data_IF_519373206045
#
_entry.id   IF_519373206045
#
_cell.length_a   1.000
_cell.length_b   1.000
_cell.length_c   1.000
_cell.angle_alpha   90.00
_cell.angle_beta   90.00
_cell.angle_gamma   90.00
#
_symmetry.space_group_name_H-M   'P 1'
#
loop_
_entity.id
_entity.type
_entity.pdbx_description
1 polymer ?
#
# COMPACT_ATOMS: atom_id res chain seq x y z
N UNK A 1 8.81 -24.83 -41.02
CA UNK A 1 8.00 -24.32 -39.69
C UNK A 1 8.38 -23.69 -38.66
N UNK A 2 9.66 -23.38 -38.72
CA UNK A 2 10.02 -22.24 -37.59
C UNK A 2 10.17 -20.83 -37.74
N UNK A 3 10.28 -20.59 -39.03
CA UNK A 3 10.49 -19.26 -39.48
C UNK A 3 8.74 -18.64 -39.62
N UNK A 4 7.96 -19.28 -40.10
CA UNK A 4 6.20 -19.18 -39.76
C UNK A 4 6.00 -19.15 -38.53
N UNK A 5 6.70 -19.48 -37.44
CA UNK A 5 6.07 -19.62 -36.39
C UNK A 5 6.26 -18.30 -35.77
N UNK A 6 7.69 -17.94 -36.07
CA UNK A 6 8.15 -16.63 -35.88
C UNK A 6 7.61 -15.98 -36.35
N UNK A 7 7.11 -15.29 -37.80
CA UNK A 7 6.65 -14.50 -38.06
C UNK A 7 4.94 -14.62 -37.85
N UNK A 8 4.21 -15.45 -37.39
CA UNK A 8 3.00 -15.65 -36.70
C UNK A 8 3.34 -14.73 -35.03
N UNK A 9 4.25 -15.15 -34.13
CA UNK A 9 4.88 -14.69 -32.84
C UNK A 9 4.98 -13.14 -32.76
N UNK A 10 5.50 -12.80 -34.01
CA UNK A 10 6.14 -11.51 -34.24
C UNK A 10 4.94 -10.33 -34.66
N UNK A 11 3.48 -10.53 -35.48
CA UNK A 11 2.74 -10.60 -35.65
C UNK A 11 1.71 -10.20 -34.66
N UNK A 12 1.11 -11.58 -33.87
CA UNK A 12 0.57 -11.43 -32.44
C UNK A 12 1.35 -10.41 -31.79
N UNK A 13 2.40 -9.99 -31.70
CA UNK A 13 3.28 -9.00 -30.41
C UNK A 13 2.55 -7.90 -31.02
N UNK A 14 2.63 -7.54 -32.23
CA UNK A 14 2.78 -6.34 -32.75
C UNK A 14 1.43 -5.54 -32.71
N UNK A 15 0.11 -6.99 -32.51
CA UNK A 15 -0.96 -6.70 -32.30
C UNK A 15 -1.24 -5.93 -30.55
N UNK A 16 -0.63 -7.25 -30.18
CA UNK A 16 -0.69 -6.92 -28.70
C UNK A 16 -0.75 -5.55 -28.15
N UNK A 17 1.16 -4.85 -28.72
CA UNK A 17 1.37 -3.68 -28.34
C UNK A 17 0.36 -2.13 -29.13
N UNK A 18 -0.43 -2.77 -30.05
CA UNK A 18 -1.27 -1.46 -30.67
C UNK A 18 -2.24 -1.74 -29.53
N UNK A 19 -2.81 -2.95 -29.40
CA UNK A 19 -4.19 -2.77 -28.04
C UNK A 19 -3.37 -2.32 -26.59
N UNK A 20 -2.32 -2.35 -26.26
CA UNK A 20 -1.88 -1.90 -25.04
C UNK A 20 -1.79 -0.53 -24.92
N UNK A 21 -1.31 -0.06 -26.20
CA UNK A 21 -1.39 1.72 -26.47
C UNK A 21 -3.08 2.20 -26.73
N UNK A 22 -3.73 1.58 -27.21
CA UNK A 22 -5.06 2.06 -27.20
C UNK A 22 -5.61 1.98 -25.69
N UNK A 23 -5.37 0.65 -25.19
CA UNK A 23 -6.00 0.66 -23.51
C UNK A 23 -5.37 1.60 -22.57
N UNK A 24 -3.99 2.43 -23.09
CA UNK A 24 -3.68 3.43 -22.46
C UNK A 24 -3.96 4.85 -22.76
N UNK A 25 -4.62 4.96 -23.79
CA UNK A 25 -5.31 6.13 -23.71
C UNK A 25 -6.51 6.36 -23.76
N UNK A 26 -7.08 4.98 -23.92
CA UNK A 26 -8.58 4.99 -22.94
C UNK A 26 -8.71 5.10 -21.34
N UNK A 27 -7.42 5.51 -20.87
CA UNK A 27 -7.53 5.73 -19.40
C UNK A 27 -7.40 3.86 -18.65
N UNK A 28 -8.06 2.97 -19.33
CA UNK A 28 -7.81 1.78 -18.96
C UNK A 28 -6.68 0.88 -18.47
N UNK A 29 -5.74 1.41 -18.22
CA UNK A 29 -4.21 1.64 -18.08
C UNK A 29 -4.28 1.82 -16.48
N UNK A 30 -4.74 1.19 -15.27
CA UNK A 30 -4.42 0.90 -14.18
C UNK A 30 -2.75 -0.34 -14.55
N UNK A 31 -1.79 0.45 -14.04
CA UNK A 31 -0.20 0.05 -13.39
C UNK A 31 -0.60 -1.20 -12.96
N UNK A 32 0.46 -2.15 -12.89
CA UNK A 32 0.34 -3.65 -12.26
C UNK A 32 -1.10 -4.27 -11.44
N UNK A 33 -1.50 -5.27 -12.04
CA UNK A 33 -2.11 -6.37 -11.16
C UNK A 33 -3.13 -5.98 -10.47
N UNK A 34 -4.60 -6.42 -11.26
CA UNK A 34 -5.51 -6.12 -10.40
C UNK A 34 -6.57 -6.13 -10.96
N UNK A 35 -7.38 -6.47 -11.76
CA UNK A 35 -9.07 -6.81 -12.29
C UNK A 35 -9.92 -5.44 -11.16
N UNK A 36 -9.97 -4.73 -12.26
CA UNK A 36 -10.62 -3.28 -11.54
C UNK A 36 -11.91 -3.65 -12.05
N UNK A 37 -12.72 -4.66 -11.17
CA UNK A 37 -14.33 -5.03 -11.01
C UNK A 37 -14.48 -4.35 -10.69
N UNK A 38 -15.49 -3.36 -10.99
CA UNK A 38 -16.28 -2.08 -10.48
C UNK A 38 -17.63 -2.74 -9.64
N UNK A 39 -17.35 -2.72 -7.82
CA UNK A 39 -18.29 -3.24 -7.01
C UNK A 39 -17.81 -3.11 -6.19
N UNK A 40 -18.31 -2.67 -5.31
CA UNK A 40 -18.34 -1.16 -4.05
C UNK A 40 -17.26 -1.72 -3.06
N UNK A 41 -16.33 -2.88 -3.34
CA UNK A 41 -14.90 -2.45 -2.74
C UNK A 41 -13.81 -1.70 -2.96
N UNK A 42 -14.16 -0.99 -4.71
CA UNK A 42 -13.44 -0.06 -4.84
C UNK A 42 -13.03 1.04 -3.79
N UNK A 43 -14.02 1.47 -3.39
CA UNK A 43 -14.20 2.87 -2.22
C UNK A 43 -12.85 2.46 -1.05
N UNK A 44 -13.68 1.35 -0.10
CA UNK A 44 -13.07 0.56 0.54
C UNK A 44 -11.23 0.76 0.91
N UNK A 45 -11.24 0.72 -0.50
CA UNK A 45 -9.53 0.42 -0.80
C UNK A 45 -8.73 1.75 -0.77
N UNK A 46 -9.49 2.66 -1.32
CA UNK A 46 -8.97 4.19 -1.33
C UNK A 46 -9.57 4.65 -0.37
N UNK A 47 -10.15 4.84 0.24
CA UNK A 47 -10.65 5.41 1.76
C UNK A 47 -9.29 4.77 3.00
N UNK A 48 -9.08 3.41 2.71
CA UNK A 48 -7.90 3.22 3.45
C UNK A 48 -6.96 3.50 3.01
N UNK A 49 -6.23 3.68 2.02
CA UNK A 49 -5.06 4.55 1.51
C UNK A 49 -5.00 5.63 1.78
N UNK A 50 -5.68 6.32 1.98
CA UNK A 50 -5.88 8.29 2.48
C UNK A 50 -5.88 8.10 3.90
N UNK A 51 -6.77 6.85 4.76
CA UNK A 51 -6.60 7.55 6.10
C UNK A 51 -5.07 6.52 6.55
N UNK A 52 -4.50 6.06 5.81
CA UNK A 52 -3.15 5.21 6.23
C UNK A 52 -2.02 6.28 5.78
N UNK A 53 -2.53 7.15 4.62
CA UNK A 53 -1.65 8.28 4.68
C UNK A 53 -1.57 9.58 5.73
N UNK A 54 -3.05 9.51 6.02
CA UNK A 54 -2.95 10.60 7.15
C UNK A 54 -2.29 10.17 8.08
N UNK A 55 -2.64 8.60 8.62
CA UNK A 55 -1.99 7.79 9.97
C UNK A 55 -0.54 8.34 9.78
N UNK A 56 0.20 8.20 8.92
CA UNK A 56 1.37 8.20 8.20
C UNK A 56 2.74 9.56 9.02
N UNK A 57 1.35 10.69 8.32
CA UNK A 57 1.66 12.19 8.60
C UNK A 57 2.26 12.13 10.21
N UNK A 58 0.56 12.36 10.71
CA UNK A 58 0.44 12.15 11.85
C UNK A 58 1.48 11.24 12.94
N UNK A 59 2.13 10.40 12.61
CA UNK A 59 3.42 9.21 13.17
C UNK A 59 4.61 10.16 12.85
N UNK A 60 4.89 10.31 11.86
CA UNK A 60 5.70 11.49 11.81
C UNK A 60 6.21 12.67 12.81
N UNK A 61 4.92 13.26 12.72
CA UNK A 61 4.93 14.39 13.45
C UNK A 61 5.08 13.69 14.89
N UNK A 62 4.69 13.08 15.68
CA UNK A 62 4.99 12.33 16.86
C UNK A 62 6.04 12.12 17.60
N UNK A 63 6.78 11.09 16.36
CA UNK A 63 8.18 11.05 16.33
C UNK A 63 9.26 12.23 16.08
N UNK A 64 9.08 13.10 15.86
CA UNK A 64 9.35 14.51 15.30
C UNK A 64 9.52 15.40 16.97
N UNK A 65 8.42 14.42 17.50
CA UNK A 65 8.32 15.43 18.85
C UNK A 65 8.80 14.78 19.86
N UNK A 66 8.72 13.54 19.83
CA UNK A 66 9.58 12.74 20.49
C UNK A 66 10.91 12.77 20.63
N UNK A 67 11.29 13.06 19.41
CA UNK A 67 12.77 12.97 19.43
C UNK A 67 13.19 14.58 19.43
N UNK A 68 12.31 15.52 19.58
CA UNK A 68 12.72 16.76 20.08
C UNK A 68 12.45 16.97 21.32
N UNK A 69 11.80 16.28 22.33
CA UNK A 69 11.61 16.37 23.60
C UNK A 69 13.35 15.59 23.86
N UNK A 70 13.73 14.40 23.77
CA UNK A 70 14.64 13.50 24.24
C UNK A 70 15.88 14.76 23.80
N UNK A 71 15.93 15.31 22.67
CA UNK A 71 16.95 16.21 22.68
C UNK A 71 16.77 17.86 23.50
N UNK A 72 15.83 18.39 23.73
CA UNK A 72 15.56 18.90 25.09
C UNK A 72 15.94 18.48 26.31
N UNK A 73 16.26 17.31 26.40
CA UNK A 73 16.60 16.23 28.07
C UNK A 73 15.21 16.87 28.86
N UNK A 74 13.61 16.44 27.87
CA UNK A 74 12.54 16.60 28.57
C UNK A 74 12.05 15.44 29.86
N UNK A 75 11.70 15.89 30.67
CA UNK A 75 11.29 15.36 31.94
C UNK A 75 10.61 13.53 31.23
N UNK A 76 11.09 12.46 32.42
CA UNK A 76 10.46 11.37 31.95
C UNK A 76 8.61 11.07 31.59
N UNK A 77 7.90 12.07 32.28
CA UNK A 77 6.73 12.06 32.54
C UNK A 77 6.19 12.71 31.16
N UNK A 78 6.82 13.87 30.49
CA UNK A 78 6.39 14.56 29.05
C UNK A 78 7.17 13.39 27.98
N UNK A 79 7.83 12.82 28.08
CA UNK A 79 7.97 11.33 27.55
C UNK A 79 7.48 10.37 27.11
N UNK A 80 6.65 10.04 28.55
CA UNK A 80 5.70 9.23 29.05
C UNK A 80 4.30 9.11 27.88
N UNK A 81 3.86 10.99 27.86
CA UNK A 81 2.64 10.86 27.25
C UNK A 81 2.87 10.85 26.26
N UNK A 82 3.89 11.33 25.23
CA UNK A 82 3.99 11.39 23.82
C UNK A 82 4.47 10.04 23.36
N UNK A 83 5.12 8.95 24.19
CA UNK A 83 4.89 7.74 23.88
C UNK A 83 2.98 6.91 24.56
N UNK A 84 2.60 7.22 25.11
CA UNK A 84 1.43 7.03 25.26
C UNK A 84 0.52 7.25 24.31
N UNK A 85 0.89 8.73 23.54
CA UNK A 85 0.33 9.25 22.26
C UNK A 85 0.48 8.36 21.00
N UNK A 86 1.61 7.87 20.91
CA UNK A 86 1.85 7.16 19.42
C UNK A 86 1.40 5.76 19.44
N UNK A 87 1.08 4.96 21.13
CA UNK A 87 1.01 4.02 21.23
C UNK A 87 -0.62 3.64 20.91
N UNK A 88 -1.25 4.87 21.58
CA UNK A 88 -2.82 4.68 20.86
C UNK A 88 -3.17 4.71 19.88
N UNK A 89 -2.16 5.54 19.34
CA UNK A 89 -2.54 5.82 17.50
C UNK A 89 -2.12 4.79 16.76
N UNK A 90 -1.24 3.56 17.35
CA UNK A 90 -0.94 2.63 16.76
C UNK A 90 -2.43 1.76 16.86
N UNK A 91 -2.79 1.70 18.13
CA UNK A 91 -4.06 0.70 18.30
C UNK A 91 -5.00 0.69 17.33
N UNK A 92 -5.36 2.26 17.12
CA UNK A 92 -6.64 2.91 16.48
C UNK A 92 -6.30 2.09 15.09
N UNK A 93 -5.06 2.40 14.15
CA UNK A 93 -4.49 1.95 13.32
C UNK A 93 -4.62 0.25 12.82
N UNK A 94 -4.36 -0.60 13.92
CA UNK A 94 -4.53 -1.67 14.09
C UNK A 94 -5.30 -2.02 13.44
N UNK A 95 -6.60 -1.64 14.35
CA UNK A 95 -8.30 -1.89 14.30
C UNK A 95 -8.83 -1.52 12.90
N UNK A 96 -8.07 -0.49 12.27
CA UNK A 96 -8.47 0.07 10.93
C UNK A 96 -8.02 -1.03 10.03
N UNK A 97 -6.91 -1.89 10.06
CA UNK A 97 -6.27 -2.31 9.26
C UNK A 97 -6.76 -3.69 9.22
N UNK A 98 -7.41 -3.76 10.15
CA UNK A 98 -8.59 -5.42 10.91
C UNK A 98 -9.23 -5.16 10.15
N UNK A 99 -10.14 -4.03 10.02
CA UNK A 99 -11.56 -3.88 9.54
C UNK A 99 -11.32 -3.98 8.11
N UNK A 100 -10.13 -3.17 7.17
CA UNK A 100 -9.97 -3.24 5.70
C UNK A 100 -9.36 -4.62 5.70
N UNK A 101 -8.43 -5.35 6.37
CA UNK A 101 -8.36 -6.74 6.00
C UNK A 101 -9.19 -7.81 6.10
N UNK A 102 -10.61 -7.85 7.00
CA UNK A 102 -11.71 -8.60 7.09
C UNK A 102 -12.73 -7.90 5.57
N UNK A 103 -12.63 -7.16 4.84
CA UNK A 103 -12.99 -6.24 3.82
C UNK A 103 -12.31 -7.08 2.69
N UNK A 104 -10.77 -6.63 2.67
CA UNK A 104 -10.32 -7.57 1.34
C UNK A 104 -8.96 -7.88 1.74
N UNK A 105 -8.33 -8.55 2.05
CA UNK A 105 -6.84 -9.36 3.14
C UNK A 105 -5.82 -8.62 1.45
N UNK A 106 -6.46 -9.21 0.24
CA UNK A 106 -5.16 -8.56 -0.83
C UNK A 106 -5.23 -7.30 -1.26
N UNK A 107 -5.60 -6.38 -0.50
CA UNK A 107 -5.80 -4.70 -0.60
C UNK A 107 -4.81 -4.32 0.96
N UNK A 108 -4.75 -5.44 1.88
CA UNK A 108 -4.11 -5.15 3.03
C UNK A 108 -2.66 -5.66 2.53
N UNK A 109 -2.33 -6.42 2.17
CA UNK A 109 -1.01 -7.16 1.51
C UNK A 109 0.04 -6.90 0.87
N UNK A 110 -1.20 -6.81 -0.18
CA UNK A 110 -0.48 -5.96 -1.78
C UNK A 110 -1.16 -4.81 -2.10
N UNK A 111 -1.54 -4.00 -1.45
CA UNK A 111 -1.94 -2.76 -2.04
C UNK A 111 -0.83 -1.98 -1.96
N UNK A 112 -1.38 -0.64 -2.69
CA UNK A 112 -0.44 0.53 -3.06
C UNK A 112 -0.35 1.21 -1.82
N UNK A 113 -0.89 1.37 -0.60
CA UNK A 113 -0.49 2.09 0.73
C UNK A 113 0.83 2.09 1.51
N UNK A 114 1.53 0.74 0.93
CA UNK A 114 3.09 0.56 0.88
C UNK A 114 3.74 1.11 -0.04
N UNK A 115 4.45 1.31 -0.03
CA UNK A 115 5.86 1.10 -0.88
C UNK A 115 6.56 0.26 -1.62
N UNK A 116 7.06 -0.24 -2.14
CA UNK A 116 7.83 -1.13 -2.94
C UNK A 116 8.51 -2.07 -1.70
N UNK A 117 9.04 -1.19 -1.42
CA UNK A 117 10.61 -1.34 -0.28
C UNK A 117 9.99 -2.17 1.08
N UNK A 118 8.65 -1.21 1.79
CA UNK A 118 7.85 -1.71 2.94
C UNK A 118 7.34 -3.33 2.78
N UNK A 119 6.81 -3.55 1.40
CA UNK A 119 6.13 -4.94 1.01
C UNK A 119 7.42 -5.81 1.12
N UNK A 120 8.28 -5.65 0.67
CA UNK A 120 9.44 -6.35 0.51
C UNK A 120 10.39 -6.83 1.93
N UNK A 121 9.58 -6.40 3.12
CA UNK A 121 10.23 -6.34 4.44
C UNK A 121 8.90 -6.76 5.20
N UNK A 122 7.50 -7.27 4.88
CA UNK A 122 6.67 -7.61 5.61
C UNK A 122 6.68 -8.86 6.21
N UNK A 123 7.68 -9.78 5.65
CA UNK A 123 7.45 -11.59 5.74
C UNK A 123 8.50 -11.57 7.08
N UNK A 124 9.02 -10.14 7.09
CA UNK A 124 10.30 -10.13 8.67
C UNK A 124 9.71 -9.55 9.47
N UNK A 125 8.47 -9.12 9.57
CA UNK A 125 7.06 -8.52 10.91
C UNK A 125 6.11 -9.76 11.18
N UNK A 126 6.50 -10.87 10.93
CA UNK A 126 5.73 -12.06 11.24
C UNK A 126 4.67 -12.53 10.86
N UNK A 127 4.02 -12.38 9.60
CA UNK A 127 3.04 -13.05 8.81
C UNK A 127 3.81 -14.10 8.23
N UNK A 128 4.04 -15.14 8.28
CA UNK A 128 4.64 -16.43 8.31
C UNK A 128 3.25 -16.80 7.30
N UNK A 129 2.65 -17.23 6.36
CA UNK A 129 1.66 -18.33 5.63
C UNK A 129 2.49 -19.52 5.49
N UNK A 130 1.83 -20.14 6.70
CA UNK A 130 1.93 -21.76 6.97
C UNK A 130 0.82 -22.77 7.51
#
# INVERSE_FOLDING_TARGET
AYIQNLESSRLKLTQLEQELQRARQQGIFISSSGDQSQSAGGNGAVAFDMEYARWLEEHNKHINELRAAANAHAGDDDLRKIVDSIMSQYDEFFRLKGVAAKADVFHVLSGMWKTPAERCFMWLGGFRSS
#
